data_IF_632059341706
#
_entry.id   IF_632059341706
#
_cell.length_a   1.000
_cell.length_b   1.000
_cell.length_c   1.000
_cell.angle_alpha   90.00
_cell.angle_beta   90.00
_cell.angle_gamma   90.00
#
_symmetry.space_group_name_H-M   'P 1'
#
loop_
_entity.id
_entity.type
_entity.pdbx_description
1 polymer ?
#
# COMPACT_ATOMS: atom_id res chain seq x y z
N UNK A 1 22.64 -70.61 16.09
CA UNK A 1 21.75 -69.97 16.30
C UNK A 1 21.77 -68.11 16.79
N UNK A 2 22.25 -67.65 16.06
CA UNK A 2 21.94 -66.07 16.88
C UNK A 2 20.48 -65.51 16.61
N UNK A 3 19.69 -64.71 17.75
CA UNK A 3 18.33 -64.46 17.58
C UNK A 3 18.64 -62.96 17.27
N UNK A 4 17.92 -62.62 16.09
CA UNK A 4 17.78 -61.04 15.93
C UNK A 4 16.49 -60.53 17.10
N UNK A 5 16.57 -59.38 17.34
CA UNK A 5 15.90 -58.57 18.14
C UNK A 5 14.82 -57.91 17.40
N UNK A 6 13.48 -58.02 17.65
CA UNK A 6 12.65 -57.95 17.37
C UNK A 6 11.85 -56.30 17.05
N UNK A 7 11.41 -56.44 15.79
CA UNK A 7 10.63 -54.78 15.63
C UNK A 7 9.31 -55.14 16.02
N UNK A 8 9.17 -54.25 17.52
CA UNK A 8 7.89 -53.55 18.12
C UNK A 8 7.80 -53.13 18.74
N UNK A 9 7.42 -51.38 18.81
CA UNK A 9 6.90 -50.21 19.56
C UNK A 9 8.15 -48.97 20.17
N UNK A 10 8.22 -48.38 19.30
CA UNK A 10 8.42 -46.97 19.32
C UNK A 10 7.68 -46.56 18.24
N UNK A 11 6.20 -46.37 18.67
CA UNK A 11 5.55 -45.37 17.95
C UNK A 11 4.86 -44.68 18.90
N UNK A 12 5.26 -44.18 19.97
CA UNK A 12 4.76 -43.17 20.96
C UNK A 12 5.21 -41.72 20.79
N UNK A 13 4.21 -41.08 19.25
CA UNK A 13 4.25 -39.91 19.95
C UNK A 13 4.93 -38.34 20.18
N UNK A 14 5.88 -38.32 19.85
CA UNK A 14 6.49 -37.14 19.60
C UNK A 14 5.68 -36.11 19.21
N UNK A 15 4.79 -35.65 20.11
CA UNK A 15 3.68 -34.44 19.45
C UNK A 15 5.02 -33.77 19.98
N UNK A 16 5.60 -32.54 19.46
CA UNK A 16 6.19 -32.06 19.27
C UNK A 16 5.42 -30.08 20.16
N UNK A 17 6.20 -30.00 21.32
CA UNK A 17 5.34 -29.05 21.81
C UNK A 17 5.38 -27.48 21.43
N UNK A 18 5.29 -27.62 20.15
CA UNK A 18 5.74 -26.35 19.30
C UNK A 18 3.96 -25.90 19.10
N UNK A 19 3.64 -25.60 19.87
CA UNK A 19 2.10 -24.96 20.34
C UNK A 19 1.32 -24.25 18.92
N UNK A 20 -0.07 -24.93 18.98
CA UNK A 20 -0.98 -25.02 18.13
C UNK A 20 -1.11 -23.16 17.69
N UNK A 21 0.05 -22.64 17.78
CA UNK A 21 -0.29 -20.70 17.70
C UNK A 21 -1.09 -20.31 16.52
N UNK A 22 -1.24 -19.52 16.78
CA UNK A 22 -2.04 -18.42 15.30
C UNK A 22 -1.40 -17.06 15.96
N UNK A 23 -1.34 -16.60 14.67
CA UNK A 23 -1.22 -14.77 14.64
C UNK A 23 -2.58 -14.56 14.11
N UNK A 24 -3.18 -13.00 14.20
CA UNK A 24 -3.84 -12.67 13.44
C UNK A 24 -3.20 -11.23 13.61
N UNK A 25 -3.49 -10.70 11.98
CA UNK A 25 -3.57 -9.36 11.87
C UNK A 25 -4.90 -9.09 11.47
N UNK A 26 -5.16 -7.91 12.15
CA UNK A 26 -6.54 -7.10 12.36
C UNK A 26 -6.45 -5.83 11.98
N UNK A 27 -7.23 -5.17 10.89
CA UNK A 27 -7.93 -4.22 10.04
C UNK A 27 -8.83 -3.35 10.08
N UNK A 28 -9.56 -2.90 9.50
CA UNK A 28 -10.99 -2.01 9.22
C UNK A 28 -12.24 -3.13 8.41
N UNK A 29 -10.49 -3.91 7.51
CA UNK A 29 -11.70 -4.82 6.32
C UNK A 29 -12.34 -5.95 7.34
N UNK A 30 -11.13 -6.40 8.48
CA UNK A 30 -11.80 -8.26 9.47
C UNK A 30 -10.23 -8.32 9.83
N UNK A 31 -10.37 -9.48 10.11
CA UNK A 31 -9.07 -10.33 10.65
C UNK A 31 -8.56 -11.56 9.87
N UNK A 32 -7.03 -11.60 9.27
CA UNK A 32 -6.95 -12.43 8.97
C UNK A 32 -5.52 -13.70 10.15
N UNK A 33 -5.84 -14.56 9.53
CA UNK A 33 -5.68 -15.67 10.87
C UNK A 33 -4.20 -16.16 10.17
N UNK A 34 -2.90 -16.85 10.50
CA UNK A 34 -2.18 -17.28 10.05
C UNK A 34 -1.47 -18.47 11.14
N UNK A 35 -1.08 -19.44 10.66
CA UNK A 35 -0.68 -20.52 11.95
C UNK A 35 1.10 -19.93 11.68
N UNK A 36 1.61 -20.66 13.08
CA UNK A 36 2.80 -20.47 13.70
C UNK A 36 3.38 -21.61 12.53
N UNK A 37 3.17 -21.90 11.67
CA UNK A 37 3.74 -23.02 10.66
C UNK A 37 4.43 -22.14 9.34
N UNK A 38 5.54 -22.70 9.03
CA UNK A 38 6.37 -21.95 7.43
C UNK A 38 5.50 -21.64 6.55
N UNK A 39 4.33 -22.10 6.36
CA UNK A 39 3.39 -21.92 5.50
C UNK A 39 2.90 -20.27 5.63
N UNK A 40 2.34 -20.39 7.28
CA UNK A 40 1.77 -19.29 7.69
C UNK A 40 1.93 -18.11 7.84
N UNK A 41 3.70 -18.20 8.18
CA UNK A 41 4.10 -17.01 8.51
C UNK A 41 4.61 -16.50 7.22
N UNK A 42 4.77 -17.66 6.15
CA UNK A 42 4.88 -16.71 4.98
C UNK A 42 3.66 -16.10 4.50
N UNK A 43 2.44 -16.61 4.38
CA UNK A 43 1.19 -16.29 4.34
C UNK A 43 1.32 -14.85 5.03
N UNK A 44 1.55 -14.24 6.16
CA UNK A 44 1.15 -13.35 7.27
C UNK A 44 2.04 -12.51 6.47
N UNK A 45 3.69 -12.64 6.06
CA UNK A 45 4.35 -11.35 5.42
C UNK A 45 3.82 -11.41 3.98
N UNK A 46 3.57 -12.47 3.30
CA UNK A 46 2.54 -11.90 2.17
C UNK A 46 1.61 -10.78 2.03
N UNK A 47 0.46 -11.46 3.16
CA UNK A 47 -0.51 -10.53 3.19
C UNK A 47 0.47 -8.87 3.80
N UNK A 48 1.36 -8.47 4.85
CA UNK A 48 2.03 -7.59 5.22
C UNK A 48 2.84 -6.25 3.76
N UNK A 49 3.21 -7.41 2.99
CA UNK A 49 3.55 -6.91 1.76
C UNK A 49 2.49 -6.28 0.94
N UNK A 50 1.09 -7.00 0.89
CA UNK A 50 -0.10 -6.50 0.24
C UNK A 50 -0.52 -4.89 0.59
N UNK A 51 -0.23 -4.78 1.97
CA UNK A 51 -0.54 -3.91 2.63
C UNK A 51 0.43 -2.67 2.49
N UNK A 52 1.60 -3.21 1.97
CA UNK A 52 3.26 -1.99 1.85
C UNK A 52 3.02 -1.40 0.13
N UNK A 53 2.66 -2.53 -0.13
CA UNK A 53 2.06 -2.29 -1.91
C UNK A 53 1.25 -1.65 -2.28
N UNK A 54 -0.08 -1.35 -1.47
CA UNK A 54 -0.82 -0.63 -1.33
C UNK A 54 -0.78 0.80 -0.66
N UNK A 55 0.19 0.99 0.21
CA UNK A 55 0.46 1.71 1.17
C UNK A 55 0.28 3.00 0.84
N UNK A 56 0.21 3.67 -0.12
CA UNK A 56 0.15 5.01 -0.67
C UNK A 56 -0.76 4.88 -1.63
N UNK A 57 -1.79 4.48 -1.88
CA UNK A 57 -3.26 4.01 -2.55
C UNK A 57 -4.13 4.10 -1.48
N UNK A 58 -4.52 5.67 -1.45
CA UNK A 58 -5.77 5.97 -0.40
C UNK A 58 -7.18 5.33 -0.41
N UNK A 59 -7.43 4.95 -1.91
CA UNK A 59 -9.15 4.22 -2.13
C UNK A 59 -9.18 2.76 -1.29
N UNK A 60 -7.68 2.16 -1.49
CA UNK A 60 -7.33 0.47 -0.47
C UNK A 60 -6.67 0.48 0.46
N UNK A 61 -6.11 1.17 1.06
CA UNK A 61 -5.69 1.39 2.48
C UNK A 61 -6.31 1.15 3.52
N UNK A 62 -6.10 -0.17 4.61
CA UNK A 62 -6.91 0.70 6.01
C UNK A 62 -5.98 1.57 6.54
N UNK A 63 -6.61 1.96 7.49
CA UNK A 63 -6.08 3.14 8.44
C UNK A 63 -5.30 2.57 9.88
N UNK A 64 -5.74 1.15 10.28
CA UNK A 64 -5.03 0.54 11.46
C UNK A 64 -4.44 -0.75 11.19
N UNK A 65 -3.54 -1.24 11.73
CA UNK A 65 -2.86 -2.62 11.31
C UNK A 65 -2.68 -3.11 13.02
N UNK A 66 -3.18 -4.01 13.50
CA UNK A 66 -2.86 -4.80 14.50
C UNK A 66 -2.79 -5.85 14.35
N UNK A 67 -1.50 -6.44 15.57
CA UNK A 67 -1.04 -8.00 14.96
C UNK A 67 -1.41 -8.84 16.74
N UNK A 68 -2.33 -9.62 16.82
CA UNK A 68 -2.33 -10.77 17.83
C UNK A 68 -1.99 -11.91 17.87
N UNK A 69 -1.31 -12.44 18.97
CA UNK A 69 -1.20 -13.48 19.14
C UNK A 69 -1.84 -14.60 19.94
N UNK A 70 -2.30 -15.97 19.34
CA UNK A 70 -3.16 -16.56 20.22
C UNK A 70 -2.35 -17.76 20.46
N UNK A 71 -1.95 -18.37 22.15
CA UNK A 71 -1.13 -19.20 22.20
C UNK A 71 -2.36 -20.75 22.32
N UNK A 72 -3.49 -20.57 22.48
CA UNK A 72 -4.12 -21.81 22.58
C UNK A 72 -5.69 -21.45 21.42
N UNK A 73 -5.65 -21.01 20.35
CA UNK A 73 -6.45 -20.74 19.58
C UNK A 73 -8.12 -21.78 19.50
N UNK A 74 -9.04 -21.81 19.87
CA UNK A 74 -10.08 -22.49 19.49
C UNK A 74 -10.04 -23.64 18.56
N UNK A 75 -10.60 -24.39 17.98
CA UNK A 75 -10.83 -25.15 16.74
C UNK A 75 -11.47 -24.46 15.55
N UNK A 76 -12.13 -23.54 16.01
CA UNK A 76 -12.38 -22.97 15.05
C UNK A 76 -11.71 -21.83 14.15
N UNK A 77 -11.29 -21.26 15.37
CA UNK A 77 -9.95 -20.27 14.93
C UNK A 77 -8.84 -21.15 14.30
N UNK A 78 -8.19 -22.18 14.51
CA UNK A 78 -7.52 -22.68 13.93
C UNK A 78 -7.74 -23.42 13.05
N UNK A 79 -9.05 -24.16 12.15
CA UNK A 79 -9.19 -24.47 11.04
C UNK A 79 -9.26 -23.14 9.73
N UNK A 80 -9.74 -21.79 10.38
CA UNK A 80 -9.55 -20.78 9.47
C UNK A 80 -8.06 -20.02 9.08
N UNK A 81 -6.98 -20.35 10.41
CA UNK A 81 -5.59 -19.90 9.88
C UNK A 81 -5.64 -20.87 8.57
N UNK A 82 -5.41 -19.87 7.77
CA UNK A 82 -4.18 -19.51 6.74
C UNK A 82 -5.03 -19.41 5.47
N UNK A 83 -6.05 -19.53 5.41
CA UNK A 83 -7.51 -19.31 4.25
C UNK A 83 -7.37 -18.68 3.19
N UNK A 84 -6.58 -17.56 3.40
CA UNK A 84 -5.99 -16.79 2.26
C UNK A 84 -4.76 -18.17 1.52
N UNK A 85 -4.64 -18.67 1.56
CA UNK A 85 -3.88 -20.01 0.30
C UNK A 85 -4.91 -20.33 -0.17
N UNK A 86 -4.89 -20.05 -1.32
CA UNK A 86 -5.95 -20.86 -2.26
C UNK A 86 -5.61 -22.18 -3.10
N UNK A 87 -4.29 -21.88 -3.22
CA UNK A 87 -3.27 -23.21 -3.93
C UNK A 87 -1.62 -22.65 -3.26
N UNK A 88 -1.53 -23.74 -2.54
CA UNK A 88 -0.16 -23.86 -2.07
C UNK A 88 0.83 -24.25 -3.58
N UNK A 89 2.10 -23.74 -3.08
CA UNK A 89 3.12 -24.21 -3.60
C UNK A 89 4.29 -25.02 -3.32
N UNK A 90 4.51 -26.05 -3.45
CA UNK A 90 5.80 -26.68 -2.92
C UNK A 90 7.72 -26.17 -2.80
N UNK A 91 7.48 -24.81 -4.00
CA UNK A 91 8.36 -24.53 -4.08
C UNK A 91 8.52 -23.50 -3.12
N UNK A 92 7.42 -23.33 -2.64
CA UNK A 92 7.85 -21.99 -1.61
C UNK A 92 7.96 -22.29 -0.19
N UNK A 93 7.69 -23.68 0.04
CA UNK A 93 7.72 -24.09 1.09
C UNK A 93 9.36 -24.63 1.41
N UNK A 94 10.09 -25.00 0.05
CA UNK A 94 11.78 -24.87 0.33
C UNK A 94 12.74 -23.66 0.17
N UNK A 95 11.63 -22.18 -0.31
CA UNK A 95 12.26 -21.11 -0.68
C UNK A 95 13.11 -20.83 0.66
N UNK A 96 13.94 -19.82 1.07
CA UNK A 96 14.39 -18.85 2.10
C UNK A 96 13.61 -17.62 2.29
N UNK A 97 12.66 -17.49 0.85
CA UNK A 97 12.13 -15.79 0.87
C UNK A 97 11.18 -16.21 1.83
N UNK A 98 10.86 -14.83 2.43
CA UNK A 98 9.92 -14.69 3.32
C UNK A 98 8.52 -14.52 2.77
N UNK A 99 8.26 -14.64 2.23
CA UNK A 99 7.22 -14.73 1.69
C UNK A 99 6.54 -15.78 0.12
N UNK A 100 5.27 -16.01 0.20
CA UNK A 100 4.65 -16.83 -1.21
C UNK A 100 4.63 -16.27 -2.07
N UNK A 101 5.70 -16.95 -2.64
CA UNK A 101 6.11 -16.57 -4.30
C UNK A 101 5.58 -16.96 -5.67
N UNK A 102 5.24 -17.85 -5.59
CA UNK A 102 4.76 -18.33 -6.27
C UNK A 102 3.31 -19.43 -6.33
N UNK A 103 3.11 -19.64 -4.48
CA UNK A 103 1.52 -19.37 -4.61
C UNK A 103 0.51 -18.93 -4.69
N UNK A 104 -0.84 -18.74 -4.55
CA UNK A 104 -1.77 -18.32 -5.11
C UNK A 104 -2.21 -17.84 -3.54
N UNK A 105 -2.22 -16.85 -3.45
CA UNK A 105 -3.11 -15.95 -2.53
C UNK A 105 -3.89 -15.18 -2.54
N UNK A 106 -4.82 -15.08 -1.78
CA UNK A 106 -5.93 -14.18 -2.03
C UNK A 106 -6.44 -13.29 -0.45
N UNK A 107 -6.41 -11.83 -0.42
CA UNK A 107 -6.80 -11.10 -0.01
C UNK A 107 -8.08 -10.47 0.07
N UNK A 108 -9.06 -11.23 -0.82
CA UNK A 108 -10.58 -10.37 -0.40
C UNK A 108 -11.16 -10.68 0.51
N UNK A 109 -12.41 -9.47 0.80
CA UNK A 109 -13.16 -9.77 1.76
C UNK A 109 -13.52 -10.78 2.56
N UNK A 110 -13.52 -12.21 1.07
CA UNK A 110 -14.55 -13.26 2.36
C UNK A 110 -13.02 -13.84 2.95
N UNK A 111 -12.24 -13.81 2.71
CA UNK A 111 -11.03 -14.51 3.51
C UNK A 111 -11.11 -13.86 5.11
N UNK A 112 -11.91 -12.81 5.36
CA UNK A 112 -11.57 -12.46 6.48
C UNK A 112 -12.51 -12.92 7.37
N UNK A 113 -11.75 -12.98 8.49
CA UNK A 113 -13.04 -13.43 10.12
C UNK A 113 -13.40 -12.33 10.45
N UNK A 114 -14.26 -12.09 10.99
CA UNK A 114 -15.26 -11.57 12.09
C UNK A 114 -14.10 -11.13 13.36
N UNK A 115 -14.14 -10.02 13.58
CA UNK A 115 -13.28 -9.63 14.99
C UNK A 115 -13.61 -10.15 16.17
N UNK A 116 -14.98 -10.95 16.52
CA UNK A 116 -15.01 -11.84 17.27
C UNK A 116 -13.99 -12.40 17.65
N UNK A 117 -13.27 -13.19 16.66
CA UNK A 117 -12.10 -14.27 16.57
C UNK A 117 -10.87 -13.45 17.53
N UNK A 118 -10.45 -12.56 17.98
CA UNK A 118 -10.23 -11.78 18.84
C UNK A 118 -10.24 -11.68 20.45
N UNK A 119 -11.15 -12.37 20.54
CA UNK A 119 -11.60 -12.54 22.09
C UNK A 119 -10.49 -13.23 23.26
N UNK A 120 -9.63 -14.27 22.63
CA UNK A 120 -8.61 -14.84 23.24
C UNK A 120 -7.18 -14.83 23.20
N UNK A 121 -7.28 -13.17 22.32
CA UNK A 121 -5.56 -13.04 21.36
C UNK A 121 -4.95 -11.68 22.18
N UNK A 122 -3.90 -11.99 22.22
CA UNK A 122 -2.91 -10.86 23.66
C UNK A 122 -2.44 -10.17 21.82
N UNK A 123 -3.10 -8.44 22.00
CA UNK A 123 -2.55 -7.19 20.71
C UNK A 123 -0.97 -7.08 21.14
N UNK A 124 0.02 -7.57 20.57
CA UNK A 124 1.16 -7.52 20.59
C UNK A 124 1.72 -6.02 20.01
N UNK A 125 1.32 -5.98 19.07
CA UNK A 125 1.89 -4.56 17.69
C UNK A 125 0.82 -3.92 17.24
N UNK A 126 0.74 -2.65 17.44
CA UNK A 126 0.14 -2.15 16.60
C UNK A 126 0.69 -0.70 16.26
N UNK A 127 0.01 -0.67 14.50
CA UNK A 127 0.62 0.11 13.51
C UNK A 127 -0.28 1.36 13.16
N UNK A 128 0.06 2.46 12.99
CA UNK A 128 -0.69 3.42 12.15
C UNK A 128 -0.56 3.36 10.65
N UNK A 129 -1.15 2.98 9.91
CA UNK A 129 -1.51 2.88 8.58
C UNK A 129 -1.57 4.02 7.99
N UNK A 130 -1.86 5.17 8.40
CA UNK A 130 -2.54 6.52 7.42
C UNK A 130 -0.70 7.06 6.46
N UNK A 131 -1.08 6.96 6.13
CA UNK A 131 -0.21 6.95 4.71
C UNK A 131 0.99 8.68 5.00
N UNK A 132 1.83 8.16 5.34
CA UNK A 132 3.16 9.08 5.96
C UNK A 132 4.46 8.73 6.10
N UNK A 133 5.34 9.04 5.62
CA UNK A 133 6.90 8.87 5.41
C UNK A 133 7.19 7.41 6.83
N UNK A 134 7.14 7.70 7.94
CA UNK A 134 7.33 7.60 9.11
C UNK A 134 6.22 6.07 9.28
N UNK A 135 5.31 6.09 9.05
CA UNK A 135 4.59 4.51 9.24
C UNK A 135 4.81 3.72 8.11
N UNK A 136 5.02 4.49 6.85
CA UNK A 136 5.64 3.26 5.72
C UNK A 136 6.77 3.15 6.29
N UNK A 137 7.96 3.42 6.82
CA UNK A 137 9.42 3.54 7.23
C UNK A 137 9.09 2.45 7.99
N UNK A 138 8.36 2.59 9.12
CA UNK A 138 7.68 1.58 10.11
C UNK A 138 7.74 0.28 9.76
N UNK A 139 6.80 0.52 9.11
CA UNK A 139 6.09 -0.79 8.45
C UNK A 139 7.05 -2.12 7.76
N UNK A 140 7.77 -1.35 6.93
CA UNK A 140 8.42 -1.58 6.03
C UNK A 140 10.05 -2.29 6.61
N UNK A 141 10.56 -1.62 7.39
CA UNK A 141 11.56 -1.97 8.11
C UNK A 141 11.50 -3.41 9.15
N UNK A 142 10.30 -2.93 9.96
CA UNK A 142 10.08 -4.13 11.04
C UNK A 142 9.39 -5.53 10.89
N UNK A 143 9.30 -5.75 9.30
CA UNK A 143 9.10 -6.91 8.84
C UNK A 143 9.56 -6.98 7.62
N UNK A 144 10.43 -6.29 6.98
CA UNK A 144 11.95 -6.37 6.36
C UNK A 144 10.58 -6.97 4.74
N UNK A 145 10.26 -5.66 4.62
CA UNK A 145 9.35 -5.46 3.25
C UNK A 145 9.99 -5.05 2.16
N UNK A 146 9.21 -5.90 1.18
CA UNK A 146 9.85 -5.15 -0.65
C UNK A 146 9.14 -3.99 -0.55
N UNK A 147 9.74 -2.67 -1.25
CA UNK A 147 9.54 -1.20 -1.27
C UNK A 147 9.36 -1.66 -2.74
N UNK A 148 8.09 -1.00 -3.77
CA UNK A 148 8.20 -0.77 -4.82
C UNK A 148 8.86 0.53 -5.16
N UNK A 149 8.83 0.62 -6.27
CA UNK A 149 9.48 2.24 -6.80
C UNK A 149 8.81 3.59 -6.49
N UNK A 150 7.65 3.15 -6.86
CA UNK A 150 6.42 4.42 -7.00
C UNK A 150 6.33 4.17 -5.49
N UNK A 151 6.11 3.28 -4.25
CA UNK A 151 5.82 3.43 -3.22
C UNK A 151 7.46 4.28 -2.55
N UNK A 152 8.72 4.12 -3.24
CA UNK A 152 9.60 4.64 -3.13
C UNK A 152 9.97 5.75 -3.06
N UNK A 153 9.38 6.33 -4.53
CA UNK A 153 9.32 7.50 -4.92
C UNK A 153 8.45 8.48 -4.21
N UNK A 154 7.21 7.77 -3.61
CA UNK A 154 5.97 9.17 -2.89
C UNK A 154 6.95 8.89 -1.57
N UNK A 155 7.55 8.08 -0.70
CA UNK A 155 7.98 7.79 0.46
C UNK A 155 9.43 8.85 0.47
N UNK A 156 10.25 9.28 -0.43
CA UNK A 156 11.20 10.33 -0.60
C UNK A 156 10.75 11.46 -0.77
N UNK A 157 9.69 11.78 -1.31
CA UNK A 157 8.88 12.73 -1.50
C UNK A 157 8.00 13.74 -0.28
N UNK A 158 7.35 12.38 0.42
CA UNK A 158 7.17 12.86 1.62
C UNK A 158 8.11 13.13 2.55
N UNK A 159 9.46 12.54 2.64
CA UNK A 159 10.70 13.39 3.40
C UNK A 159 11.39 14.25 3.26
N UNK A 160 11.34 14.68 1.90
CA UNK A 160 11.73 16.13 1.49
C UNK A 160 10.19 16.80 2.05
N UNK A 161 9.68 16.79 1.42
CA UNK A 161 8.34 17.64 2.17
C UNK A 161 8.52 18.38 3.36
N UNK A 162 8.79 17.38 4.64
CA UNK A 162 8.99 17.45 5.84
C UNK A 162 10.31 18.20 6.05
N UNK A 163 11.50 17.67 5.83
CA UNK A 163 12.90 17.36 6.51
C UNK A 163 13.61 18.48 5.92
N UNK A 164 13.22 18.72 4.09
CA UNK A 164 14.46 19.25 3.29
C UNK A 164 14.67 18.02 2.05
N UNK A 165 15.37 18.66 1.39
CA UNK A 165 16.16 17.95 0.82
C UNK A 165 18.04 17.63 1.29
N UNK A 166 18.18 16.57 1.52
CA UNK A 166 19.80 16.12 2.01
C UNK A 166 20.38 15.31 1.73
N UNK A 167 20.32 15.78 0.14
CA UNK A 167 21.23 15.47 -1.26
C UNK A 167 21.62 13.85 -1.17
N UNK A 168 20.71 13.34 -0.04
CA UNK A 168 20.55 11.82 0.01
C UNK A 168 19.12 11.51 0.47
N UNK A 169 17.99 11.29 -0.43
CA UNK A 169 17.11 10.43 -0.06
C UNK A 169 17.82 8.66 -0.68
N UNK A 170 19.15 9.30 -1.46
CA UNK A 170 19.89 8.05 -1.35
C UNK A 170 20.78 7.01 -1.09
N UNK A 171 19.79 6.05 -0.61
CA UNK A 171 20.31 4.81 -0.50
C UNK A 171 19.49 3.41 -0.03
N UNK A 172 18.60 3.38 -0.39
CA UNK A 172 18.41 2.11 -0.63
C UNK A 172 18.81 1.69 -2.07
N UNK A 173 20.04 1.08 -1.85
CA UNK A 173 20.56 1.05 -3.19
C UNK A 173 20.17 -0.31 -4.31
N UNK A 174 18.23 -0.22 -3.95
CA UNK A 174 17.72 -0.94 -4.43
C UNK A 174 16.36 -0.73 -5.81
N UNK A 175 16.17 0.79 -5.62
CA UNK A 175 15.22 2.00 -6.43
C UNK A 175 16.18 2.91 -6.67
N UNK A 176 16.53 3.56 -7.59
CA UNK A 176 16.88 5.00 -7.79
C UNK A 176 15.88 5.89 -7.98
N UNK A 177 16.19 7.30 -7.07
CA UNK A 177 14.76 8.12 -6.99
C UNK A 177 14.24 8.95 -8.10
N UNK A 178 12.91 8.47 -8.44
CA UNK A 178 13.03 8.67 -10.10
C UNK A 178 12.82 10.48 -10.37
N UNK A 179 12.48 11.12 -9.27
CA UNK A 179 12.24 12.58 -9.44
C UNK A 179 14.32 13.40 -9.28
N UNK A 180 14.70 12.80 -9.08
CA UNK A 180 16.22 13.06 -8.89
C UNK A 180 16.73 14.32 -9.77
N UNK A 181 16.12 14.27 -11.13
CA UNK A 181 16.64 15.44 -12.13
C UNK A 181 15.90 16.53 -11.48
N UNK A 182 14.86 16.60 -11.41
CA UNK A 182 13.78 17.95 -11.25
C UNK A 182 14.85 18.21 -9.73
N UNK A 183 15.31 17.77 -8.81
CA UNK A 183 16.31 18.40 -7.45
C UNK A 183 17.72 18.80 -7.97
N UNK A 184 17.87 18.32 -9.37
CA UNK A 184 19.15 18.33 -9.62
C UNK A 184 20.05 20.24 -9.02
N UNK A 185 19.32 20.74 -9.74
CA UNK A 185 19.66 22.57 -9.65
C UNK A 185 19.62 22.64 -8.36
N UNK A 186 18.37 22.67 -7.50
CA UNK A 186 18.32 22.68 -6.20
C UNK A 186 19.56 22.11 -5.64
N UNK A 187 19.86 20.88 -5.65
CA UNK A 187 20.88 20.28 -5.10
C UNK A 187 22.00 20.49 -5.43
N UNK A 188 22.60 21.44 -6.28
CA UNK A 188 23.83 21.82 -7.09
C UNK A 188 24.00 23.20 -6.06
N UNK A 189 22.79 23.79 -5.73
CA UNK A 189 22.78 24.95 -4.82
C UNK A 189 22.67 25.23 -3.72
N UNK A 190 22.41 23.74 -2.78
CA UNK A 190 22.39 23.67 -1.67
C UNK A 190 23.97 23.06 -1.32
N UNK A 191 24.64 22.09 -2.33
CA UNK A 191 25.80 21.99 -1.85
C UNK A 191 26.68 23.11 -1.72
N UNK A 192 26.43 24.43 -2.93
CA UNK A 192 27.60 25.83 -2.74
C UNK A 192 27.44 26.27 -1.59
N UNK A 193 25.97 26.04 -1.28
CA UNK A 193 25.97 26.86 0.18
C UNK A 193 26.60 26.37 1.44
N UNK A 194 26.83 25.15 1.51
CA UNK A 194 27.25 24.39 2.53
C UNK A 194 28.36 24.20 2.06
N UNK A 195 29.12 24.60 1.21
CA UNK A 195 30.51 25.19 0.99
C UNK A 195 31.13 26.08 1.29
N UNK A 196 30.02 27.07 0.92
CA UNK A 196 30.49 28.86 1.17
C UNK A 196 30.23 28.64 3.03
N UNK A 197 29.35 27.62 3.49
CA UNK A 197 29.04 28.15 5.10
C UNK A 197 30.73 27.29 6.14
N UNK A 198 30.95 25.85 5.60
CA UNK A 198 32.29 25.30 5.89
C UNK A 198 33.10 26.20 5.60
N UNK A 199 33.76 27.23 4.61
CA UNK A 199 34.68 28.24 4.08
C UNK A 199 34.25 29.41 5.12
N UNK A 200 33.44 29.72 5.71
CA UNK A 200 32.99 31.00 6.73
C UNK A 200 32.12 30.39 8.06
N UNK A 201 33.18 29.34 8.43
CA UNK A 201 32.54 29.04 9.77
C UNK A 201 32.24 29.97 11.23
N UNK A 202 32.71 31.04 11.04
CA UNK A 202 31.79 32.61 11.79
C UNK A 202 31.10 33.37 11.36
N UNK A 203 30.36 33.18 10.27
CA UNK A 203 29.64 33.71 9.71
C UNK A 203 28.47 33.36 10.30
N UNK A 204 27.12 34.47 10.29
CA UNK A 204 25.57 34.02 11.14
C UNK A 204 25.15 33.71 9.67
N UNK A 205 25.35 33.97 8.36
CA UNK A 205 24.57 34.00 7.48
C UNK A 205 24.15 32.62 7.23
N UNK A 206 23.16 32.70 6.34
CA UNK A 206 22.72 30.85 5.57
C UNK A 206 23.40 30.90 4.86
N UNK A 207 23.62 32.01 3.83
CA UNK A 207 24.19 31.84 2.32
C UNK A 207 23.04 30.83 1.74
N UNK A 208 21.55 31.27 1.69
CA UNK A 208 20.36 30.80 1.37
C UNK A 208 20.04 29.76 1.57
N UNK A 209 20.53 28.69 2.17
CA UNK A 209 20.40 27.26 2.62
C UNK A 209 18.79 27.25 3.04
N UNK A 210 18.67 28.15 3.81
CA UNK A 210 16.98 27.91 4.53
C UNK A 210 15.88 28.42 3.34
N UNK A 211 16.39 29.22 2.33
CA UNK A 211 15.14 29.33 1.64
C UNK A 211 15.48 28.25 0.43
N UNK A 212 16.55 27.76 -0.21
CA UNK A 212 16.70 26.83 -0.91
C UNK A 212 16.62 24.69 -0.03
N UNK A 213 16.11 25.10 1.21
CA UNK A 213 15.73 23.94 2.09
C UNK A 213 14.07 24.64 2.08
N UNK A 214 13.39 25.29 2.07
CA UNK A 214 12.01 25.70 1.47
C UNK A 214 11.60 25.58 0.28
N UNK A 215 12.35 25.86 -0.70
CA UNK A 215 11.87 25.89 -1.71
C UNK A 215 12.27 24.28 -2.52
N UNK A 216 12.92 23.60 -1.95
CA UNK A 216 13.00 21.92 -1.94
C UNK A 216 11.45 20.97 -1.02
N UNK A 217 11.17 21.76 -0.03
CA UNK A 217 9.92 21.47 0.44
C UNK A 217 8.51 21.51 -0.51
N UNK A 218 8.61 23.06 -0.92
CA UNK A 218 7.34 23.27 -2.03
C UNK A 218 7.26 22.46 -2.84
N UNK A 219 8.58 22.60 -3.59
CA UNK A 219 8.89 21.29 -4.88
C UNK A 219 8.58 19.56 -4.94
N UNK A 220 8.96 19.17 -3.41
CA UNK A 220 8.66 17.69 -2.93
C UNK A 220 6.58 17.76 -3.27
N UNK A 221 6.49 18.79 -1.96
CA UNK A 221 4.80 18.67 -2.09
C UNK A 221 4.18 18.76 -3.15
N UNK A 222 4.77 19.58 -4.70
CA UNK A 222 3.45 19.80 -5.87
C UNK A 222 3.83 18.41 -6.48
N UNK A 223 5.13 17.73 -6.34
CA UNK A 223 5.23 16.53 -6.80
C UNK A 223 4.11 15.75 -5.91
N UNK A 224 4.35 15.60 -5.16
CA UNK A 224 2.91 14.97 -4.26
C UNK A 224 2.25 14.98 -4.45
N UNK A 225 1.32 16.38 -4.81
CA UNK A 225 -0.03 16.86 -5.34
C UNK A 225 -0.17 16.55 -6.63
N UNK A 226 0.46 16.70 -7.49
CA UNK A 226 0.61 16.15 -9.26
C UNK A 226 0.54 14.32 -9.53
N UNK A 227 1.31 14.10 -9.13
CA UNK A 227 1.76 12.70 -9.24
C UNK A 227 1.13 11.63 -8.07
N UNK A 228 1.01 11.59 -6.78
CA UNK A 228 0.24 10.97 -6.12
C UNK A 228 -0.89 10.94 -5.48
N UNK A 229 -1.04 12.49 -5.99
CA UNK A 229 -2.62 13.40 -5.37
C UNK A 229 -2.73 13.14 -3.81
N UNK A 230 -1.70 13.62 -3.18
CA UNK A 230 -0.98 13.84 -1.87
C UNK A 230 -1.34 15.80 -1.46
N UNK A 231 -1.97 16.05 -0.71
CA UNK A 231 -1.60 17.26 -0.20
C UNK A 231 -1.20 17.48 1.04
N UNK A 232 -0.34 18.29 1.54
CA UNK A 232 0.01 18.53 3.07
C UNK A 232 0.12 17.55 4.00
N UNK A 233 0.75 16.63 3.14
CA UNK A 233 0.92 15.06 4.22
C UNK A 233 -0.29 13.96 3.78
N UNK A 234 -1.41 14.91 3.50
CA UNK A 234 -2.69 14.39 4.14
C UNK A 234 -3.11 14.44 2.50
N UNK A 235 -4.11 13.06 2.72
CA UNK A 235 -4.72 11.89 1.82
C UNK A 235 -5.90 13.11 1.06
N UNK A 236 -5.97 14.08 0.09
CA UNK A 236 -7.55 14.20 0.01
C UNK A 236 -8.48 12.60 -0.29
N UNK A 237 -9.32 12.51 0.09
CA UNK A 237 -10.22 12.02 0.01
C UNK A 237 -11.04 12.38 -1.31
N UNK A 238 -10.50 12.20 -2.46
CA UNK A 238 -11.29 13.03 -3.86
C UNK A 238 -12.40 11.69 -3.60
N UNK A 239 -13.65 12.79 -3.56
CA UNK A 239 -15.03 12.15 -3.47
C UNK A 239 -15.27 10.25 -2.67
N UNK A 240 -15.68 10.95 -1.34
CA UNK A 240 -16.78 9.56 -1.25
C UNK A 240 -17.48 9.48 -2.20
N UNK A 241 -17.92 8.29 -3.13
CA UNK A 241 -19.41 7.53 -3.57
C UNK A 241 -19.46 7.30 -2.70
N UNK A 242 -20.85 8.20 -2.61
CA UNK A 242 -21.56 7.42 -1.65
C UNK A 242 -22.22 6.37 -2.10
N UNK A 243 -22.19 5.20 -1.87
CA UNK A 243 -22.74 3.63 -1.86
C UNK A 243 -23.61 4.06 -0.58
N UNK A 244 -25.15 4.03 -0.99
CA UNK A 244 -26.18 3.38 -0.31
C UNK A 244 -26.51 3.97 1.21
N UNK A 245 -27.68 5.11 0.71
CA UNK A 245 -28.79 5.08 1.69
C UNK A 245 -30.12 5.39 0.48
N UNK A 246 -30.15 3.92 0.56
CA UNK A 246 -31.18 3.60 -0.40
C UNK A 246 -32.00 2.57 0.85
N UNK A 247 -33.01 3.46 2.08
CA UNK A 247 -33.78 2.91 2.91
C UNK A 247 -34.63 3.61 2.88
N UNK A 248 -35.74 3.84 2.33
CA UNK A 248 -37.29 3.54 2.81
C UNK A 248 -38.21 4.44 3.62
N UNK A 249 -38.71 5.64 3.23
CA UNK A 249 -38.98 6.27 4.27
C UNK A 249 -40.47 5.18 4.04
N UNK A 250 -40.73 4.87 5.13
CA UNK A 250 -41.71 3.89 5.40
C UNK A 250 -42.48 5.00 6.04
N UNK A 251 -43.86 5.40 5.52
CA UNK A 251 -44.94 5.87 5.98
C UNK A 251 -45.39 5.73 7.56
N UNK A 252 -45.58 6.66 8.20
CA UNK A 252 -46.98 6.26 9.07
C UNK A 252 -48.40 6.82 8.94
N UNK A 253 -49.25 6.32 8.58
CA UNK A 253 -51.08 7.24 8.50
C UNK A 253 -51.10 8.33 8.92
N UNK A 254 -51.72 9.25 8.88
CA UNK A 254 -53.21 9.49 9.04
C UNK A 254 -53.68 10.87 7.81
N UNK A 255 -54.86 10.34 7.55
CA UNK A 255 -55.75 10.91 7.19
C UNK A 255 -57.00 11.67 8.37
N UNK A 256 -57.67 12.61 7.68
CA UNK A 256 -59.04 13.09 6.79
C UNK A 256 -58.57 14.32 6.08
N UNK A 257 -58.69 14.24 4.56
CA UNK A 257 -59.89 14.73 4.00
C UNK A 257 -60.10 16.07 4.16
N UNK A 258 -60.57 16.42 2.69
CA UNK A 258 -61.22 17.63 2.34
C UNK A 258 -61.08 17.62 0.62
N UNK A 259 -62.60 17.54 0.09
CA UNK A 259 -62.61 17.68 -1.04
C UNK A 259 -62.35 18.62 -1.94
N UNK A 260 -61.82 18.07 -3.35
CA UNK A 260 -62.86 19.24 -4.34
C UNK A 260 -62.08 19.37 -5.85
N UNK A 261 -62.70 18.04 -6.91
CA UNK A 261 -62.98 18.43 -8.35
C UNK A 261 -61.91 18.60 -9.41
N UNK A 262 -62.57 17.29 -10.05
CA UNK A 262 -61.73 17.52 -11.30
C UNK A 262 -61.38 18.82 -12.37
N UNK A 263 -60.50 18.38 -13.13
CA UNK A 263 -61.00 18.06 -14.26
C UNK A 263 -59.82 18.06 -15.29
N UNK A 264 -58.98 17.60 -16.60
CA UNK A 264 -59.52 17.24 -17.50
C UNK A 264 -57.77 17.43 -18.13
N UNK A 265 -57.71 16.38 -19.16
CA UNK A 265 -57.19 16.24 -20.49
C UNK A 265 -55.60 17.08 -20.63
N UNK A 266 -54.93 16.34 -21.48
CA UNK A 266 -53.75 17.05 -22.45
C UNK A 266 -54.25 18.09 -24.52
N UNK A 267 -53.41 18.31 -24.76
CA UNK A 267 -52.11 18.31 -25.06
C UNK A 267 -51.64 19.89 -25.81
N UNK A 268 -50.42 19.50 -26.27
CA UNK A 268 -49.71 19.89 -27.41
C UNK A 268 -49.01 21.38 -27.82
N UNK A 269 -48.05 21.22 -27.73
CA UNK A 269 -46.54 21.61 -28.59
C UNK A 269 -46.26 23.44 -28.66
N UNK A 270 -45.56 23.41 -29.58
CA UNK A 270 -44.78 24.71 -30.03
C UNK A 270 -43.77 25.47 -28.50
N UNK A 271 -42.18 25.92 -29.30
CA UNK A 271 -41.82 26.14 -30.21
C UNK A 271 -39.90 26.48 -30.00
N UNK A 272 -39.21 26.19 -30.78
CA UNK A 272 -37.93 26.97 -31.09
C UNK A 272 -37.76 28.04 -30.32
N UNK A 273 -36.26 28.19 -29.98
CA UNK A 273 -35.29 29.01 -30.61
C UNK A 273 -34.05 28.39 -30.43
N UNK A 274 -33.32 28.82 -31.00
CA UNK A 274 -31.55 28.06 -31.77
C UNK A 274 -30.47 29.36 -31.11
N UNK A 275 -29.60 28.78 -31.01
CA UNK A 275 -28.03 28.59 -31.10
C UNK A 275 -27.37 30.01 -31.34
N UNK A 276 -26.50 30.36 -30.97
CA UNK A 276 -24.83 30.06 -31.54
C UNK A 276 -23.62 29.85 -30.21
N UNK A 277 -23.25 28.61 -30.71
CA UNK A 277 -22.06 28.13 -29.96
C UNK A 277 -20.46 29.00 -29.81
N UNK A 278 -19.90 28.15 -29.21
CA UNK A 278 -18.33 28.89 -29.02
C UNK A 278 -17.84 27.88 -28.76
N UNK A 279 -16.22 26.71 -29.33
CA UNK A 279 -15.55 25.88 -29.12
C UNK A 279 -14.72 25.35 -27.66
N UNK A 280 -14.63 23.79 -27.72
CA UNK A 280 -13.96 23.65 -26.31
C UNK A 280 -12.16 23.47 -27.04
N UNK A 281 -11.85 23.72 -26.15
CA UNK A 281 -9.96 24.49 -26.15
C UNK A 281 -8.96 22.87 -25.61
N UNK A 282 -8.76 22.77 -27.13
CA UNK A 282 -7.35 21.37 -26.93
C UNK A 282 -6.32 21.86 -26.40
N UNK A 283 -6.13 20.96 -25.40
CA UNK A 283 -4.71 21.02 -24.50
C UNK A 283 -4.74 19.53 -24.07
N UNK A 284 -4.40 18.52 -24.67
CA UNK A 284 -3.86 17.13 -24.51
C UNK A 284 -2.30 17.26 -24.89
N UNK A 285 -1.77 17.62 -23.67
CA UNK A 285 -0.49 16.87 -23.87
C UNK A 285 -0.37 15.60 -23.87
N UNK A 286 0.66 14.60 -25.02
CA UNK A 286 0.70 13.82 -25.08
C UNK A 286 2.17 13.40 -24.20
N UNK A 287 1.91 12.29 -23.72
CA UNK A 287 2.94 11.70 -23.18
C UNK A 287 4.02 10.82 -23.77
N UNK A 288 5.41 11.73 -24.05
CA UNK A 288 6.45 11.13 -24.70
C UNK A 288 6.90 9.73 -24.10
N UNK A 289 6.52 8.38 -24.61
CA UNK A 289 7.11 7.46 -24.99
C UNK A 289 8.11 7.04 -25.17
N UNK A 290 9.08 6.64 -24.60
CA UNK A 290 10.29 6.27 -24.70
C UNK A 290 10.80 4.76 -24.12
N UNK A 291 11.07 4.40 -25.99
CA UNK A 291 10.85 2.87 -26.59
C UNK A 291 12.21 2.34 -25.84
N UNK A 292 12.33 0.73 -25.40
CA UNK A 292 13.76 1.11 -24.74
C UNK A 292 13.97 -0.13 -26.44
N UNK A 293 15.28 0.73 -25.87
CA UNK A 293 16.60 -0.30 -27.08
C UNK A 293 16.76 -1.55 -27.07
N UNK A 294 16.39 -2.46 -28.01
CA UNK A 294 16.74 -3.49 -28.26
C UNK A 294 18.74 -3.71 -28.89
N UNK A 295 18.96 -4.41 -28.15
CA UNK A 295 20.77 -5.01 -28.41
C UNK A 295 21.20 -5.55 -29.40
N UNK A 296 21.53 -4.44 -30.65
CA UNK A 296 22.13 -5.28 -32.02
C UNK A 296 23.07 -6.11 -31.85
N UNK A 297 22.56 -7.39 -32.09
CA UNK A 297 23.46 -8.28 -32.65
C UNK A 297 24.96 -8.11 -33.25
N UNK A 298 26.15 -8.58 -32.14
CA UNK A 298 27.33 -8.24 -33.19
C UNK A 298 27.81 -9.16 -33.93
N UNK A 299 27.72 -8.81 -35.58
CA UNK A 299 28.28 -10.08 -36.54
C UNK A 299 29.50 -10.44 -36.12
N UNK A 300 30.01 -11.64 -36.22
CA UNK A 300 30.84 -12.58 -36.06
C UNK A 300 31.19 -11.71 -37.92
N UNK A 301 32.64 -10.86 -37.88
CA UNK A 301 33.63 -11.04 -38.75
C UNK A 301 34.54 -12.23 -38.66
N UNK A 302 34.99 -12.79 -39.28
CA UNK A 302 35.92 -13.78 -39.43
C UNK A 302 37.45 -13.16 -39.85
N UNK A 303 38.22 -13.88 -39.33
CA UNK A 303 39.61 -13.40 -39.68
C UNK A 303 40.23 -15.01 -40.28
N UNK A 304 40.67 -14.57 -41.84
CA UNK A 304 41.24 -15.62 -42.61
C UNK A 304 42.35 -14.83 -43.02
N UNK A 305 43.96 -14.24 -42.78
CA UNK A 305 44.99 -15.42 -43.74
C UNK A 305 45.89 -15.24 -42.16
#
# INVERSE_FOLDING_TARGET
MARKPDRRKAAATEFSETGNRVYAVATEEGVMLFSDTPKGMKARNSYLQHLADGFFNVAKVPETLRIYEMDLPTKRVAELADNCIEKLSKADLRSTDAQLRRSVVSFAPDKFADRSVLDSGVCREKFDLRPDFHNFDRLTREFGLGISPRNYDAAALLYISENGYAGIVAADKVHPFSYEYEFRELAEKLEDSMKARMNAPLSAHDFGYAALQKEAREMAADLLQSEFHITDGEFRLGARISRTERMETSHPMSRPHLEEVKTGKSPETYRRQETPGQKPSDRQRQARHVAPIAPQKKEKKQLIL
#
